data_IF_765231760519
#
_entry.id   IF_765231760519
#
_cell.length_a   1.000
_cell.length_b   1.000
_cell.length_c   1.000
_cell.angle_alpha   90.00
_cell.angle_beta   90.00
_cell.angle_gamma   90.00
#
_symmetry.space_group_name_H-M   'P 1'
#
loop_
_entity.id
_entity.type
_entity.pdbx_description
1 polymer ?
#
# COMPACT_ATOMS: atom_id res chain seq x y z
N UNK A 1 19.72 1.73 14.04
CA UNK A 1 18.33 1.95 14.07
C UNK A 1 17.93 2.35 15.53
N UNK A 2 17.13 3.22 15.65
CA UNK A 2 16.75 3.84 16.94
C UNK A 2 14.98 3.43 17.21
N UNK A 3 14.59 2.77 17.97
CA UNK A 3 13.50 2.53 17.96
C UNK A 3 12.34 3.50 18.79
N UNK A 4 11.34 3.99 17.83
CA UNK A 4 10.80 5.30 18.40
C UNK A 4 9.15 4.79 19.22
N UNK A 5 8.63 3.22 19.48
CA UNK A 5 7.25 3.30 19.41
C UNK A 5 6.41 3.51 20.35
N UNK A 6 7.28 3.98 21.34
CA UNK A 6 6.33 4.98 22.93
C UNK A 6 6.36 6.29 22.67
N UNK A 7 7.32 6.67 21.39
CA UNK A 7 6.79 8.47 21.52
C UNK A 7 6.06 9.53 20.75
N UNK A 8 5.86 10.27 21.13
CA UNK A 8 5.05 11.60 20.27
C UNK A 8 4.83 11.80 19.27
N UNK A 9 4.27 11.95 18.13
CA UNK A 9 5.13 12.30 16.46
C UNK A 9 5.86 13.84 16.99
N UNK A 10 5.52 14.47 17.60
CA UNK A 10 6.31 15.70 18.17
C UNK A 10 7.90 15.27 18.54
N UNK A 11 7.82 14.21 19.50
CA UNK A 11 9.83 13.99 19.70
C UNK A 11 9.71 12.78 18.98
N UNK A 12 9.55 12.34 18.10
CA UNK A 12 10.15 11.57 17.22
C UNK A 12 10.56 12.97 15.95
N UNK A 13 9.98 14.14 15.59
CA UNK A 13 10.63 15.39 14.86
C UNK A 13 11.88 15.83 15.28
N UNK A 14 11.56 15.66 16.74
CA UNK A 14 13.07 16.13 17.28
C UNK A 14 13.91 14.99 17.10
N UNK A 15 13.51 13.98 17.58
CA UNK A 15 14.89 13.25 17.72
C UNK A 15 15.75 12.82 16.29
N UNK A 16 14.89 13.01 14.83
CA UNK A 16 15.43 12.98 13.86
C UNK A 16 16.25 13.97 13.57
N UNK A 17 15.58 15.55 13.89
CA UNK A 17 16.44 16.35 13.92
C UNK A 17 17.80 16.08 14.64
N UNK A 18 18.01 16.15 15.92
CA UNK A 18 19.06 15.68 16.96
C UNK A 18 20.02 14.61 16.44
N UNK A 19 19.45 13.55 15.90
CA UNK A 19 20.33 12.41 15.41
C UNK A 19 20.42 12.56 14.32
N UNK A 20 20.47 13.43 13.00
CA UNK A 20 20.52 13.69 12.00
C UNK A 20 19.92 12.65 11.28
N UNK A 21 19.33 11.79 11.50
CA UNK A 21 18.46 10.64 10.85
C UNK A 21 18.99 10.99 8.85
N UNK A 22 19.32 10.19 8.80
CA UNK A 22 19.12 9.92 6.96
C UNK A 22 18.21 9.24 6.20
N UNK A 23 17.63 8.32 7.24
CA UNK A 23 16.46 7.19 6.90
C UNK A 23 15.13 7.35 7.79
N UNK A 24 14.13 7.14 7.27
CA UNK A 24 13.07 6.66 8.19
C UNK A 24 12.41 6.03 7.58
N UNK A 25 11.90 5.13 8.66
CA UNK A 25 10.75 3.80 9.11
C UNK A 25 9.96 4.31 9.09
N UNK A 26 8.32 3.75 8.46
CA UNK A 26 7.23 4.30 8.90
C UNK A 26 6.06 3.91 8.06
N UNK A 27 5.02 3.80 8.49
CA UNK A 27 3.74 3.35 7.82
C UNK A 27 3.76 4.71 6.60
N UNK A 28 3.25 4.46 5.36
CA UNK A 28 3.25 5.66 4.27
C UNK A 28 2.01 6.46 4.34
N UNK A 29 1.04 6.10 5.79
CA UNK A 29 0.17 7.08 6.16
C UNK A 29 0.63 8.41 7.29
N UNK A 30 1.78 7.36 8.21
CA UNK A 30 2.57 7.82 9.06
C UNK A 30 3.36 8.92 8.88
N UNK A 31 4.15 8.53 7.58
CA UNK A 31 4.99 10.04 6.87
C UNK A 31 4.49 10.89 6.82
N UNK A 32 2.46 10.82 6.00
CA UNK A 32 2.02 12.10 6.05
C UNK A 32 1.59 12.72 7.24
N UNK A 33 1.19 11.69 8.33
CA UNK A 33 0.89 12.74 9.41
C UNK A 33 1.69 13.33 10.58
N UNK A 34 2.68 12.75 10.34
CA UNK A 34 4.29 13.62 11.08
C UNK A 34 4.40 14.82 10.28
N UNK A 35 4.45 15.15 8.75
CA UNK A 35 4.28 15.71 7.94
C UNK A 35 2.97 17.17 8.38
N UNK A 36 2.26 17.00 8.43
CA UNK A 36 0.80 17.46 9.25
C UNK A 36 0.99 18.08 10.54
N UNK A 37 1.57 17.27 11.59
CA UNK A 37 2.10 17.59 12.98
C UNK A 37 3.40 18.85 12.64
N UNK A 38 4.11 18.45 11.97
CA UNK A 38 5.48 19.29 11.37
C UNK A 38 4.68 20.50 11.17
N UNK A 39 3.93 20.94 10.05
CA UNK A 39 3.10 21.94 9.60
C UNK A 39 2.16 23.00 10.64
N UNK A 40 1.36 21.70 11.45
CA UNK A 40 0.43 22.68 12.71
C UNK A 40 1.50 23.28 13.66
N UNK A 41 2.71 22.69 13.78
CA UNK A 41 3.64 23.08 14.83
C UNK A 41 4.50 24.27 14.32
N UNK A 42 4.40 24.74 13.29
CA UNK A 42 5.46 25.31 12.28
C UNK A 42 7.02 24.96 11.94
N UNK A 43 6.70 23.60 11.88
CA UNK A 43 8.04 23.11 11.55
C UNK A 43 7.96 22.85 10.25
N UNK A 44 9.16 23.81 9.46
CA UNK A 44 9.34 23.32 8.11
C UNK A 44 10.26 21.54 8.19
N UNK A 45 9.58 20.86 7.15
CA UNK A 45 10.45 19.40 7.13
C UNK A 45 12.11 19.65 6.54
N UNK A 46 11.43 20.37 5.38
CA UNK A 46 12.66 20.78 4.09
C UNK A 46 13.79 21.46 5.19
N UNK A 47 13.54 22.02 6.32
CA UNK A 47 15.26 22.27 7.13
C UNK A 47 15.14 21.44 8.22
N UNK A 48 13.90 21.32 9.36
CA UNK A 48 14.01 20.42 10.22
C UNK A 48 14.47 19.06 9.85
N UNK A 49 14.18 18.19 8.97
CA UNK A 49 15.01 16.65 8.44
C UNK A 49 15.45 16.96 7.63
N UNK A 50 16.02 17.99 7.07
CA UNK A 50 17.12 17.97 5.80
C UNK A 50 18.32 16.92 5.63
N UNK A 51 18.66 16.36 6.87
CA UNK A 51 19.39 15.11 6.61
C UNK A 51 18.60 13.91 6.45
N UNK A 52 17.43 13.54 6.33
CA UNK A 52 16.50 12.72 5.82
C UNK A 52 17.07 12.57 4.03
N UNK A 53 16.79 11.55 3.79
CA UNK A 53 17.33 11.19 1.93
C UNK A 53 16.23 10.04 2.20
N UNK A 54 15.84 9.17 2.53
CA UNK A 54 14.80 8.41 1.95
C UNK A 54 13.98 7.89 3.45
N UNK A 55 12.75 7.73 2.73
CA UNK A 55 11.88 7.28 3.85
C UNK A 55 11.30 6.28 2.79
N UNK A 56 11.44 4.71 4.01
CA UNK A 56 11.18 3.52 3.28
C UNK A 56 9.75 3.12 4.31
N UNK A 57 9.08 2.78 3.37
CA UNK A 57 7.39 2.67 3.95
C UNK A 57 6.69 1.53 3.58
N UNK A 58 6.25 0.84 4.47
CA UNK A 58 6.14 -0.65 4.95
C UNK A 58 4.57 -0.52 5.28
N UNK A 59 3.66 -1.81 5.20
CA UNK A 59 2.86 -2.06 6.24
C UNK A 59 1.53 -1.92 6.26
N UNK A 60 1.33 -0.74 5.25
CA UNK A 60 0.43 -0.59 4.13
C UNK A 60 0.21 -0.47 2.91
N UNK A 61 -0.48 -0.09 1.70
CA UNK A 61 -0.63 0.38 0.58
C UNK A 61 -0.45 2.02 0.22
N UNK A 62 0.33 2.44 -0.64
CA UNK A 62 1.07 3.75 -0.46
C UNK A 62 2.14 3.95 -1.26
N UNK A 63 3.21 3.39 -0.49
CA UNK A 63 4.63 3.47 -1.17
C UNK A 63 4.82 3.44 -3.25
N UNK A 64 3.61 2.50 -3.70
CA UNK A 64 3.66 2.29 -4.85
C UNK A 64 2.05 2.95 -5.56
N UNK A 65 1.53 3.70 -4.77
CA UNK A 65 0.61 4.75 -5.19
C UNK A 65 1.48 5.84 -5.31
N UNK A 66 1.48 6.36 -7.07
CA UNK A 66 1.87 7.62 -7.61
C UNK A 66 1.47 8.89 -6.47
N UNK A 67 0.62 9.18 -6.21
CA UNK A 67 -0.02 10.47 -5.70
C UNK A 67 0.25 10.09 -3.95
N UNK A 68 0.08 8.98 -3.48
CA UNK A 68 0.97 9.52 -1.93
C UNK A 68 2.32 9.27 -1.73
N UNK A 69 3.35 8.67 -2.78
CA UNK A 69 4.65 8.98 -3.08
C UNK A 69 4.94 10.06 -2.91
N UNK A 70 4.22 10.89 -4.49
CA UNK A 70 4.83 12.41 -4.53
C UNK A 70 4.53 13.18 -2.94
N UNK A 71 3.11 13.43 -2.62
CA UNK A 71 2.65 13.99 -1.79
C UNK A 71 4.05 13.96 -0.34
N UNK A 72 4.43 12.24 -0.05
CA UNK A 72 5.57 12.38 0.80
C UNK A 72 6.73 12.76 0.60
N UNK A 73 7.19 12.70 -0.60
CA UNK A 73 8.49 12.98 -1.09
C UNK A 73 8.50 14.69 -1.09
N UNK A 74 7.24 15.61 -1.46
CA UNK A 74 7.31 16.79 -1.90
C UNK A 74 7.41 17.31 -0.42
N UNK A 75 6.39 16.89 0.42
CA UNK A 75 6.23 17.05 2.38
C UNK A 75 8.02 17.05 2.53
N UNK A 76 8.37 16.06 2.95
CA UNK A 76 10.05 15.93 3.34
C UNK A 76 11.32 16.26 2.32
N UNK A 77 11.00 16.42 1.45
CA UNK A 77 12.21 16.33 0.54
C UNK A 77 13.03 15.47 0.09
N UNK A 78 12.59 14.30 0.50
CA UNK A 78 13.42 12.86 0.62
C UNK A 78 12.86 11.64 -0.29
N UNK A 79 13.42 10.76 -0.70
CA UNK A 79 13.29 9.73 -1.88
C UNK A 79 12.44 8.68 -0.82
N UNK A 80 10.98 8.53 -1.47
CA UNK A 80 10.47 7.60 -1.24
C UNK A 80 10.44 6.08 -1.51
N UNK A 81 11.03 4.83 -0.48
CA UNK A 81 10.99 3.63 -1.35
C UNK A 81 10.17 2.59 -0.80
N UNK A 82 9.56 1.60 -1.50
CA UNK A 82 8.44 1.04 -0.76
C UNK A 82 9.22 -0.16 -0.71
N UNK A 83 8.75 -0.90 0.56
CA UNK A 83 9.11 -2.46 1.25
C UNK A 83 8.09 -3.42 1.68
N UNK A 84 7.95 -4.37 0.84
CA UNK A 84 7.38 -5.12 2.05
C UNK A 84 7.53 -6.19 2.68
N UNK A 85 7.24 -7.21 3.43
CA UNK A 85 7.71 -8.27 4.30
C UNK A 85 6.83 -8.55 5.25
N UNK A 86 6.38 -9.38 5.99
CA UNK A 86 5.47 -9.91 7.10
C UNK A 86 6.79 -10.40 7.99
N UNK A 87 6.09 -10.75 9.69
CA UNK A 87 6.62 -11.12 10.83
C UNK A 87 7.60 -12.74 10.41
N UNK A 88 6.22 -13.62 9.61
CA UNK A 88 6.34 -14.73 8.87
C UNK A 88 7.52 -15.17 8.40
N UNK A 89 8.05 -14.56 7.21
CA UNK A 89 8.77 -14.50 6.53
C UNK A 89 9.91 -14.31 5.66
N UNK A 90 9.87 -12.66 7.00
CA UNK A 90 10.83 -11.56 6.50
C UNK A 90 10.44 -10.63 5.26
N UNK A 91 11.52 -9.26 5.60
CA UNK A 91 11.89 -8.30 4.42
C UNK A 91 11.30 -8.89 2.62
N UNK A 92 10.79 -9.16 2.68
CA UNK A 92 10.46 -9.79 1.07
C UNK A 92 10.63 -9.30 -0.18
N UNK A 93 10.27 -7.85 0.02
CA UNK A 93 10.39 -7.32 -1.14
C UNK A 93 11.04 -6.00 -1.23
N UNK A 94 11.20 -4.89 -2.60
CA UNK A 94 11.49 -3.46 -2.14
C UNK A 94 11.39 -2.83 -3.20
N UNK A 95 10.91 -1.81 -3.75
CA UNK A 95 11.50 -1.16 -4.57
C UNK A 95 12.80 -0.40 -4.85
N UNK A 96 13.02 -0.71 -6.29
CA UNK A 96 14.29 0.02 -6.64
C UNK A 96 14.09 0.88 -6.69
N UNK A 97 15.62 1.80 -6.42
CA UNK A 97 15.63 3.09 -6.40
C UNK A 97 15.52 3.31 -7.91
N UNK A 98 15.03 4.54 -7.78
CA UNK A 98 14.85 5.79 -8.59
C UNK A 98 16.85 5.83 -9.84
N UNK A 99 16.92 4.60 -10.69
CA UNK A 99 18.19 4.43 -11.38
C UNK A 99 17.93 5.58 -12.95
N UNK A 100 18.94 5.74 -13.53
CA UNK A 100 19.64 6.23 -15.01
C UNK A 100 18.42 5.38 -15.96
N UNK A 101 18.18 4.57 -15.60
CA UNK A 101 17.17 3.96 -16.35
C UNK A 101 15.34 3.30 -15.89
N UNK A 102 15.17 3.68 -15.15
CA UNK A 102 13.91 3.88 -14.50
C UNK A 102 12.86 4.29 -15.58
N UNK A 103 12.09 3.59 -16.40
CA UNK A 103 11.00 3.62 -17.34
C UNK A 103 9.93 4.97 -16.41
N UNK A 104 9.72 5.88 -17.08
CA UNK A 104 8.83 6.63 -16.54
C UNK A 104 7.74 6.90 -15.22
N UNK A 105 6.41 7.41 -15.08
CA UNK A 105 5.71 7.37 -14.22
C UNK A 105 5.46 6.10 -14.11
N UNK A 106 5.13 5.42 -14.96
CA UNK A 106 4.60 3.64 -15.55
C UNK A 106 5.47 2.73 -14.03
N UNK A 107 6.66 3.04 -14.03
CA UNK A 107 7.43 2.07 -13.06
C UNK A 107 7.41 1.88 -11.53
N UNK A 108 5.88 1.89 -11.25
CA UNK A 108 5.87 1.85 -9.55
C UNK A 108 5.57 0.34 -9.47
N UNK A 109 6.40 -0.13 -8.40
CA UNK A 109 6.21 -1.35 -8.27
C UNK A 109 7.28 -2.03 -6.88
N UNK A 110 7.50 -3.11 -6.72
CA UNK A 110 8.05 -4.13 -6.00
C UNK A 110 9.08 -4.96 -6.50
N UNK A 111 9.88 -5.41 -6.13
CA UNK A 111 10.98 -6.31 -6.71
C UNK A 111 10.78 -7.41 -5.68
N UNK A 112 10.56 -8.88 -6.16
CA UNK A 112 10.88 -10.01 -5.04
C UNK A 112 12.71 -9.95 -5.13
N UNK A 113 12.88 -10.45 -3.48
CA UNK A 113 14.33 -10.44 -3.40
C UNK A 113 14.50 -12.01 -3.37
N UNK A 114 14.19 -12.36 -5.05
CA UNK A 114 14.90 -13.82 -5.56
C UNK A 114 16.04 -14.11 -5.20
N UNK A 115 16.83 -13.38 -4.06
CA UNK A 115 17.85 -14.11 -3.82
C UNK A 115 17.87 -14.54 -2.80
N UNK A 116 16.32 -14.32 -1.87
CA UNK A 116 16.43 -14.82 -0.39
C UNK A 116 15.15 -15.86 -0.70
N UNK A 117 14.47 -15.58 -1.97
CA UNK A 117 12.83 -16.10 -1.66
C UNK A 117 12.53 -16.84 -3.05
N UNK A 118 11.78 -18.01 -3.36
CA UNK A 118 11.32 -18.34 -4.13
C UNK A 118 9.49 -17.69 -4.15
N UNK A 119 9.52 -16.97 -5.31
CA UNK A 119 7.94 -16.44 -5.91
C UNK A 119 7.09 -17.24 -6.77
N UNK A 120 6.25 -17.73 -5.84
CA UNK A 120 4.98 -18.56 -6.85
C UNK A 120 3.84 -17.79 -6.46
N UNK A 121 3.42 -17.94 -8.08
CA UNK A 121 1.92 -16.85 -8.08
C UNK A 121 1.11 -17.80 -8.40
N UNK A 122 -0.05 -17.63 -7.36
CA UNK A 122 -1.20 -18.36 -7.70
C UNK A 122 -2.80 -17.89 -8.18
N UNK A 123 -2.90 -18.55 -9.16
CA UNK A 123 -4.08 -17.80 -9.61
C UNK A 123 -5.30 -17.72 -8.78
N UNK A 124 -6.12 -16.17 -8.83
CA UNK A 124 -7.21 -16.10 -7.90
C UNK A 124 -8.87 -16.58 -9.04
N UNK A 125 -9.51 -17.01 -8.35
CA UNK A 125 -10.63 -17.44 -8.81
C UNK A 125 -11.35 -16.05 -8.94
N UNK A 126 -12.43 -16.15 -9.45
CA UNK A 126 -13.73 -14.94 -9.77
C UNK A 126 -13.98 -14.60 -7.87
N UNK A 127 -14.03 -15.45 -7.38
CA UNK A 127 -14.35 -15.62 -5.96
C UNK A 127 -13.63 -14.86 -5.00
N UNK A 128 -12.24 -14.55 -5.62
CA UNK A 128 -10.96 -13.59 -4.75
C UNK A 128 -10.26 -14.93 -3.81
N UNK A 129 -10.81 -16.00 -3.81
CA UNK A 129 -10.52 -17.25 -2.51
C UNK A 129 -9.24 -18.13 -3.26
N UNK A 130 -8.28 -18.12 -4.10
CA UNK A 130 -7.68 -19.44 -3.81
C UNK A 130 -7.80 -20.98 -3.24
N UNK A 131 -8.10 -22.24 -3.65
CA UNK A 131 -8.13 -23.22 -3.16
C UNK A 131 -7.00 -23.58 -3.06
N UNK A 132 -6.55 -24.97 -1.93
CA UNK A 132 -5.51 -25.31 -1.75
C UNK A 132 -5.12 -25.93 -3.34
N UNK A 133 -6.12 -26.61 -4.27
CA UNK A 133 -5.82 -27.07 -5.37
C UNK A 133 -5.15 -26.34 -6.10
N UNK A 134 -5.65 -25.21 -6.40
CA UNK A 134 -4.94 -23.98 -6.78
C UNK A 134 -3.42 -23.84 -7.43
N UNK A 135 -2.68 -24.33 -5.75
CA UNK A 135 -1.30 -24.10 -5.21
C UNK A 135 -0.83 -25.33 -6.30
N UNK A 136 -1.39 -26.09 -6.60
CA UNK A 136 0.12 -27.31 -7.57
C UNK A 136 -0.13 -26.30 -9.33
N UNK A 137 -1.18 -25.93 -9.91
CA UNK A 137 -1.06 -24.80 -10.85
C UNK A 137 0.00 -23.69 -10.38
N UNK A 138 0.47 -22.89 -9.37
CA UNK A 138 0.93 -22.17 -9.13
C UNK A 138 2.06 -21.61 -10.26
N UNK A 139 2.32 -20.68 -10.23
CA UNK A 139 3.30 -20.41 -11.61
C UNK A 139 5.24 -20.36 -10.88
N UNK A 140 5.99 -20.13 -11.26
CA UNK A 140 7.33 -19.71 -11.02
C UNK A 140 7.59 -18.53 -11.66
N UNK A 141 7.84 -18.63 -12.76
CA UNK A 141 8.40 -18.04 -13.61
C UNK A 141 7.16 -18.31 -15.26
N UNK A 142 6.85 -17.34 -16.12
CA UNK A 142 6.63 -17.65 -17.41
C UNK A 142 5.68 -16.17 -17.95
N UNK A 143 6.28 -16.52 -19.55
CA UNK A 143 5.35 -15.59 -20.38
C UNK A 143 3.75 -15.51 -20.04
N UNK A 144 3.24 -16.72 -19.28
CA UNK A 144 1.99 -17.43 -19.48
C UNK A 144 1.38 -16.08 -18.41
N UNK A 145 1.95 -15.32 -17.43
CA UNK A 145 1.23 -15.13 -16.27
C UNK A 145 2.04 -13.62 -16.47
N UNK A 146 2.74 -13.10 -17.57
CA UNK A 146 2.91 -12.12 -17.76
C UNK A 146 2.08 -11.04 -18.15
N UNK A 147 1.48 -9.76 -17.67
CA UNK A 147 0.82 -8.58 -17.69
C UNK A 147 -0.71 -8.89 -17.81
N UNK A 148 -1.12 -10.07 -17.62
CA UNK A 148 -2.16 -11.00 -17.28
C UNK A 148 -3.02 -11.39 -16.16
N UNK A 149 -3.65 -10.53 -15.04
CA UNK A 149 -4.50 -10.88 -14.17
C UNK A 149 -4.07 -10.98 -13.07
N UNK A 150 -4.17 -10.88 -11.97
CA UNK A 150 -4.35 -10.72 -10.33
C UNK A 150 -3.99 -12.50 -9.72
N UNK A 151 -3.19 -12.27 -9.11
CA UNK A 151 -2.37 -13.55 -8.50
C UNK A 151 -2.44 -13.39 -6.78
N UNK A 152 -2.23 -14.23 -6.02
CA UNK A 152 -1.75 -14.48 -4.76
C UNK A 152 -0.31 -14.91 -4.60
N UNK A 153 0.01 -14.22 -3.45
CA UNK A 153 1.97 -14.36 -3.95
C UNK A 153 2.12 -15.43 -2.84
N UNK A 154 2.69 -16.57 -3.25
CA UNK A 154 3.80 -17.85 -2.33
C UNK A 154 4.87 -17.82 -2.26
N UNK A 155 5.47 -17.74 -1.22
CA UNK A 155 6.52 -17.08 -0.64
C UNK A 155 7.31 -19.07 -0.33
N UNK A 156 8.57 -19.35 -0.42
CA UNK A 156 9.54 -20.22 0.13
C UNK A 156 10.88 -18.91 0.47
N UNK A 157 11.08 -19.57 1.92
CA UNK A 157 12.25 -18.37 2.10
C UNK A 157 13.60 -19.57 2.61
N UNK A 158 14.62 -18.94 1.72
CA UNK A 158 15.91 -19.71 1.44
C UNK A 158 16.65 -19.89 2.21
N UNK A 159 16.85 -18.76 3.08
CA UNK A 159 17.61 -18.64 4.06
C UNK A 159 17.28 -18.56 5.59
N UNK A 160 15.97 -19.00 5.92
CA UNK A 160 15.65 -19.43 7.36
C UNK A 160 15.62 -20.64 8.10
N UNK A 161 16.77 -20.84 7.85
CA UNK A 161 17.15 -22.25 8.74
C UNK A 161 16.51 -22.52 10.21
N UNK A 162 16.32 -21.56 10.97
CA UNK A 162 15.76 -21.82 12.14
C UNK A 162 14.16 -21.86 12.38
N UNK A 163 13.19 -21.31 11.41
CA UNK A 163 12.39 -20.91 11.17
C UNK A 163 12.07 -21.20 9.68
N UNK A 164 11.97 -22.44 9.68
CA UNK A 164 11.69 -22.97 7.52
C UNK A 164 10.45 -22.17 7.28
N UNK A 165 10.10 -21.57 6.30
CA UNK A 165 9.07 -21.17 5.64
C UNK A 165 8.86 -21.66 3.99
N UNK A 166 8.10 -22.49 4.10
CA UNK A 166 7.81 -23.42 2.04
C UNK A 166 6.92 -22.77 1.89
N UNK A 167 6.39 -22.55 0.58
CA UNK A 167 5.37 -22.02 0.15
C UNK A 167 4.12 -21.54 1.32
N UNK A 168 4.66 -20.53 1.70
CA UNK A 168 3.82 -19.53 2.38
C UNK A 168 3.05 -18.62 1.63
N UNK A 169 1.63 -19.06 1.83
CA UNK A 169 0.62 -18.19 0.78
C UNK A 169 0.25 -16.84 1.78
N UNK A 170 0.95 -15.97 0.97
CA UNK A 170 1.07 -14.30 1.80
C UNK A 170 -0.37 -13.82 2.33
N UNK A 171 -1.47 -14.33 1.30
CA UNK A 171 -2.67 -13.44 1.28
C UNK A 171 -2.93 -12.58 0.53
N UNK A 172 -1.20 -11.95 0.21
CA UNK A 172 -1.05 -10.39 -0.67
C UNK A 172 -1.70 -11.05 -2.56
N UNK A 173 -2.39 -10.09 -3.07
CA UNK A 173 -2.94 -10.14 -3.82
C UNK A 173 -1.61 -8.97 -5.22
N UNK A 174 -0.87 -9.86 -5.85
CA UNK A 174 0.29 -9.02 -7.04
C UNK A 174 -0.73 -9.58 -8.63
N UNK A 175 0.41 -8.40 -9.42
CA UNK A 175 0.55 -8.27 -10.49
C UNK A 175 1.81 -8.43 -10.97
N UNK A 176 2.64 -10.13 -11.13
CA UNK A 176 3.85 -10.14 -11.88
C UNK A 176 4.27 -9.66 -13.05
N UNK A 177 4.98 -9.13 -13.12
CA UNK A 177 6.02 -8.94 -14.60
C UNK A 177 7.63 -9.03 -14.95
N UNK A 178 7.57 -9.87 -15.48
CA UNK A 178 9.15 -10.33 -16.02
C UNK A 178 9.98 -9.63 -16.91
N UNK A 179 9.18 -8.84 -17.78
CA UNK A 179 10.06 -8.13 -18.88
C UNK A 179 9.61 -6.21 -18.51
N UNK A 180 10.13 -6.10 -17.83
CA UNK A 180 10.01 -4.70 -17.07
C UNK A 180 11.13 -3.41 -18.00
N UNK A 181 11.86 -4.47 -18.52
CA UNK A 181 13.17 -2.94 -19.27
C UNK A 181 14.23 -2.73 -17.99
N UNK A 182 13.48 -3.21 -16.94
CA UNK A 182 14.91 -2.98 -15.57
C UNK A 182 15.97 -3.35 -15.84
N UNK A 183 17.41 -2.85 -15.45
CA UNK A 183 18.61 -3.67 -14.55
C UNK A 183 18.47 -4.67 -14.02
N UNK A 184 17.11 -4.90 -12.86
CA UNK A 184 17.23 -5.95 -11.51
C UNK A 184 16.23 -6.77 -12.73
N UNK A 185 16.93 -8.05 -12.43
CA UNK A 185 16.57 -9.35 -13.25
C UNK A 185 15.00 -10.02 -12.28
N UNK A 186 15.22 -9.72 -10.92
CA UNK A 186 13.63 -10.19 -10.13
C UNK A 186 12.38 -9.36 -10.93
N UNK A 187 11.96 -10.26 -10.66
CA UNK A 187 10.27 -10.79 -10.59
C UNK A 187 9.77 -9.36 -9.91
N UNK A 188 8.97 -8.39 -10.95
CA UNK A 188 8.15 -6.96 -10.62
C UNK A 188 7.05 -7.38 -10.56
N UNK A 189 6.63 -6.55 -9.25
CA UNK A 189 5.01 -6.86 -8.45
C UNK A 189 4.30 -5.38 -9.37
N UNK A 190 3.98 -5.38 -10.13
CA UNK A 190 3.40 -4.09 -11.04
C UNK A 190 2.51 -3.39 -9.90
N UNK A 191 2.68 -2.15 -9.27
CA UNK A 191 1.99 -1.15 -8.27
C UNK A 191 1.92 -1.97 -7.18
N UNK A 192 2.95 -2.43 -6.95
CA UNK A 192 3.27 -3.60 -5.23
C UNK A 192 1.68 -4.36 -5.03
N UNK A 193 1.58 -4.62 -3.31
CA UNK A 193 0.76 -5.10 -2.85
C UNK A 193 -0.77 -4.62 -3.34
N UNK A 194 -1.40 -5.25 -4.11
CA UNK A 194 -3.10 -4.66 -4.68
C UNK A 194 -3.90 -4.78 -3.43
N UNK A 195 -3.80 -5.94 -2.85
CA UNK A 195 -4.86 -5.87 -1.81
C UNK A 195 -4.36 -7.39 -1.14
N UNK A 196 -5.19 -7.38 0.06
CA UNK A 196 -5.50 -9.47 0.38
C UNK A 196 -6.21 -9.60 -0.14
N UNK A 197 -6.13 -11.24 -0.55
CA UNK A 197 -7.19 -12.24 -0.68
C UNK A 197 -8.24 -12.48 0.79
N UNK A 198 -8.11 -12.34 1.81
CA UNK A 198 -8.54 -12.59 2.73
C UNK A 198 -9.29 -11.23 3.55
N UNK A 199 -9.01 -10.24 2.84
CA UNK A 199 -9.79 -8.87 3.14
C UNK A 199 -11.00 -8.72 1.99
N UNK A 200 -11.21 -10.04 0.80
CA UNK A 200 -12.09 -9.66 -0.23
C UNK A 200 -13.47 -9.55 0.39
N UNK A 201 -14.31 -8.48 -0.02
CA UNK A 201 -15.90 -8.39 0.64
C UNK A 201 -16.90 -8.55 -1.02
N UNK A 202 -17.67 -9.43 -0.69
CA UNK A 202 -18.94 -9.18 -2.04
C UNK A 202 -19.97 -7.86 -1.61
N UNK A 203 -19.89 -7.33 -2.76
CA UNK A 203 -21.22 -5.98 -2.61
C UNK A 203 -21.85 -6.23 -3.77
N UNK A 204 -23.18 -6.74 -3.85
CA UNK A 204 -23.97 -6.37 -4.72
C UNK A 204 -23.06 -7.29 -5.73
N UNK A 205 -23.05 -8.59 -5.57
CA UNK A 205 -22.13 -9.27 -6.44
C UNK A 205 -20.99 -9.23 -6.85
N UNK A 206 -20.19 -7.85 -6.68
CA UNK A 206 -18.77 -7.58 -6.84
C UNK A 206 -17.61 -7.72 -6.00
N UNK A 207 -16.77 -8.20 -6.53
CA UNK A 207 -15.46 -8.24 -4.99
C UNK A 207 -14.78 -6.49 -5.32
N UNK A 208 -15.28 -6.81 -3.54
CA UNK A 208 -14.45 -5.16 -3.05
C UNK A 208 -13.29 -5.50 -2.50
N UNK A 209 -12.31 -5.15 -2.66
CA UNK A 209 -11.10 -5.24 -1.45
C UNK A 209 -10.80 -3.72 -1.69
N UNK A 210 -10.49 -3.44 0.06
CA UNK A 210 -10.17 -2.05 0.91
C UNK A 210 -9.24 -1.50 0.10
N UNK A 211 -8.13 -2.12 0.01
CA UNK A 211 -7.22 -1.66 -1.05
C UNK A 211 -7.25 -1.08 -2.19
N UNK A 212 -8.16 -1.42 -3.16
CA UNK A 212 -8.47 -0.94 -4.14
C UNK A 212 -9.53 0.37 -4.45
N UNK A 213 -10.04 0.21 -3.10
CA UNK A 213 -11.07 1.43 -2.74
C UNK A 213 -9.76 2.93 -2.11
N UNK A 214 -9.30 2.05 -1.28
CA UNK A 214 -7.82 3.27 -0.49
C UNK A 214 -7.04 3.92 -1.76
N UNK A 215 -6.60 3.04 -3.12
CA UNK A 215 -5.97 3.18 -4.57
C UNK A 215 -6.86 4.21 -5.08
N UNK A 216 -8.30 4.43 -5.03
CA UNK A 216 -8.82 4.75 -5.96
C UNK A 216 -8.77 6.21 -5.23
N UNK A 217 -9.37 6.49 -3.74
CA UNK A 217 -9.16 7.52 -3.17
C UNK A 217 -7.94 8.55 -2.84
N UNK A 218 -6.97 8.05 -2.88
CA UNK A 218 -5.36 8.12 -2.94
C UNK A 218 -4.93 8.95 -3.73
N UNK A 219 -5.71 8.61 -5.25
CA UNK A 219 -5.59 9.01 -6.62
C UNK A 219 -6.12 10.30 -6.75
N UNK A 220 -6.39 11.08 -5.81
CA UNK A 220 -7.43 12.53 -5.60
C UNK A 220 -6.62 12.99 -4.49
N UNK A 221 -5.43 14.19 -4.58
CA UNK A 221 -4.55 14.70 -3.86
C UNK A 221 -5.49 15.62 -3.01
N UNK A 222 -6.41 16.20 -2.99
CA UNK A 222 -7.09 16.88 -2.22
C UNK A 222 -7.86 15.77 -1.30
N UNK A 223 -7.49 14.56 -1.23
CA UNK A 223 -8.24 13.94 -0.02
C UNK A 223 -7.04 13.67 0.92
N UNK A 224 -7.47 14.06 1.75
CA UNK A 224 -7.06 14.43 3.60
C UNK A 224 -7.00 12.76 3.89
N UNK A 225 -8.13 12.08 4.59
CA UNK A 225 -8.66 10.90 5.22
C UNK A 225 -9.49 10.92 4.68
N UNK A 226 -10.06 9.42 4.84
CA UNK A 226 -11.14 8.76 4.58
C UNK A 226 -11.82 7.55 5.56
N UNK A 227 -12.76 6.80 5.67
CA UNK A 227 -13.39 5.78 6.30
C UNK A 227 -14.43 4.87 5.21
N UNK A 228 -14.34 3.56 5.15
CA UNK A 228 -14.76 3.48 4.01
C UNK A 228 -15.45 2.43 4.84
N UNK A 229 -17.17 2.32 4.87
CA UNK A 229 -18.28 1.43 5.45
C UNK A 229 -18.96 0.35 4.95
N UNK A 230 -18.97 -0.90 4.63
CA UNK A 230 -19.75 -1.95 4.40
C UNK A 230 -20.90 -1.90 5.53
N UNK A 231 -22.07 -1.97 4.61
CA UNK A 231 -23.52 -1.78 5.82
C UNK A 231 -24.42 -2.88 5.39
N UNK A 232 -25.60 -2.95 5.94
CA UNK A 232 -26.60 -3.85 5.18
C UNK A 232 -27.74 -2.94 4.98
N UNK A 233 -28.57 -2.34 3.87
CA UNK A 233 -29.65 -2.04 3.71
C UNK A 233 -30.87 -2.86 3.05
N UNK A 234 -31.65 -3.27 4.07
CA UNK A 234 -32.52 -4.20 4.00
C UNK A 234 -31.84 -5.85 3.53
N UNK A 235 -32.02 -6.07 2.33
CA UNK A 235 -31.00 -6.97 2.02
C UNK A 235 -30.59 -7.15 1.28
N UNK A 236 -29.47 -5.86 1.14
CA UNK A 236 -28.49 -5.41 -0.16
C UNK A 236 -27.34 -4.88 0.91
N UNK A 237 -26.02 -5.19 0.40
CA UNK A 237 -25.12 -4.94 1.18
C UNK A 237 -24.89 -3.53 0.49
N UNK A 238 -24.12 -2.72 1.08
CA UNK A 238 -23.74 -1.83 0.77
C UNK A 238 -22.63 -0.62 1.07
N UNK A 239 -21.97 -0.04 0.67
CA UNK A 239 -20.84 0.74 0.70
C UNK A 239 -21.06 2.11 0.65
N UNK A 240 -20.65 3.04 1.86
CA UNK A 240 -20.72 3.97 2.12
C UNK A 240 -19.04 4.91 2.53
N UNK A 241 -18.27 5.76 2.02
CA UNK A 241 -17.54 6.54 2.17
C UNK A 241 -17.35 7.71 2.68
N UNK A 242 -17.16 8.10 3.82
CA UNK A 242 -16.79 9.43 4.05
C UNK A 242 -15.32 9.89 4.21
N UNK A 243 -15.29 11.25 3.44
CA UNK A 243 -14.08 11.69 3.44
C UNK A 243 -13.62 12.99 3.45
N UNK A 244 -12.24 13.05 4.30
CA UNK A 244 -12.32 14.70 4.34
C UNK A 244 -11.75 14.80 3.47
N UNK A 245 -11.65 16.12 2.83
CA UNK A 245 -10.82 16.98 1.68
C UNK A 245 -10.33 17.97 2.05
N UNK A 246 -9.82 18.58 0.87
CA UNK A 246 -9.64 19.96 1.10
C UNK A 246 -10.55 20.96 0.16
N UNK A 247 -11.07 20.25 -0.87
CA UNK A 247 -12.35 21.08 -1.53
C UNK A 247 -13.46 20.19 -1.16
N UNK A 248 -14.74 21.17 -1.45
CA UNK A 248 -15.95 20.81 -1.37
C UNK A 248 -16.65 19.68 -2.35
N UNK A 249 -15.85 19.98 -3.26
CA UNK A 249 -16.60 18.88 -4.84
C UNK A 249 -15.95 17.39 -4.35
N UNK A 250 -17.16 16.64 -4.44
CA UNK A 250 -16.49 14.95 -4.09
C UNK A 250 -17.40 14.52 -5.72
N UNK A 251 -17.87 15.06 -6.27
CA UNK A 251 -18.68 13.79 -7.39
C UNK A 251 -17.37 13.75 -8.54
N UNK A 252 -16.24 14.29 -8.62
CA UNK A 252 -14.79 13.31 -9.64
C UNK A 252 -15.00 12.30 -8.52
N UNK A 253 -14.62 11.96 -7.10
CA UNK A 253 -14.36 11.13 -6.45
C UNK A 253 -15.54 9.81 -6.04
N UNK A 254 -16.86 10.40 -6.24
CA UNK A 254 -18.31 9.31 -6.25
C UNK A 254 -17.94 8.30 -7.74
N UNK A 255 -17.72 9.61 -9.16
CA UNK A 255 -17.39 8.60 -10.20
C UNK A 255 -16.39 8.13 -10.53
N UNK A 256 -15.22 8.20 -9.75
CA UNK A 256 -14.25 7.15 -10.14
C UNK A 256 -14.73 5.99 -9.43
N UNK A 257 -15.25 6.02 -7.96
CA UNK A 257 -15.27 4.64 -7.39
C UNK A 257 -16.13 4.08 -8.25
N UNK A 258 -17.48 4.62 -8.49
CA UNK A 258 -18.79 4.05 -9.33
C UNK A 258 -18.03 3.60 -10.61
N UNK A 259 -17.28 4.23 -10.78
CA UNK A 259 -16.71 3.65 -12.47
C UNK A 259 -15.65 2.13 -12.33
N UNK A 260 -14.98 2.39 -11.08
CA UNK A 260 -14.22 0.91 -10.98
C UNK A 260 -14.74 -0.03 -10.07
N UNK A 261 -15.62 0.29 -9.00
CA UNK A 261 -16.37 -0.84 -9.00
C UNK A 261 -17.76 -1.03 -9.35
N UNK A 262 -17.87 -0.56 -10.44
CA UNK A 262 -19.38 -1.20 -11.26
C UNK A 262 -20.44 -0.55 -10.84
N UNK A 263 -20.59 -0.46 -9.21
CA UNK A 263 -22.07 0.11 -8.75
C UNK A 263 -21.55 1.32 -7.91
N UNK A 264 -23.22 2.05 -7.95
CA UNK A 264 -22.75 3.04 -6.99
C UNK A 264 -22.50 3.32 -5.47
N UNK A 265 -21.84 4.40 -5.21
CA UNK A 265 -21.13 4.54 -3.82
C UNK A 265 -21.48 5.35 -3.20
N UNK A 266 -22.05 5.55 -1.77
CA UNK A 266 -22.58 6.49 -0.61
C UNK A 266 -20.94 7.30 -0.45
N UNK A 267 -21.26 9.12 -0.95
CA UNK A 267 -19.59 9.06 -0.70
C UNK A 267 -20.58 10.85 -0.30
N UNK A 268 -19.53 10.77 1.55
CA UNK A 268 -19.97 11.88 1.99
C UNK A 268 -18.88 12.99 2.69
N UNK A 269 -18.72 14.25 2.62
CA UNK A 269 -17.71 14.66 2.67
C UNK A 269 -17.91 15.37 4.49
N UNK A 270 -17.16 15.06 5.08
CA UNK A 270 -16.79 15.38 6.44
C UNK A 270 -16.25 16.52 6.84
N UNK A 271 -16.60 17.06 7.70
CA UNK A 271 -15.46 17.72 8.18
C UNK A 271 -14.37 17.83 9.28
N UNK A 272 -13.14 18.53 8.64
CA UNK A 272 -11.61 18.39 8.54
C UNK A 272 -11.54 17.58 9.93
N UNK A 273 -10.32 16.61 10.33
CA UNK A 273 -10.28 16.71 11.45
C UNK A 273 -11.42 15.28 12.47
N UNK A 274 -12.35 15.22 11.61
CA UNK A 274 -13.24 14.30 11.91
C UNK A 274 -13.01 12.84 12.08
N UNK A 275 -12.34 11.97 11.07
CA UNK A 275 -11.92 10.94 11.16
C UNK A 275 -10.69 10.66 11.69
N UNK A 276 -10.41 9.58 12.35
CA UNK A 276 -9.07 9.01 13.40
C UNK A 276 -7.95 9.31 12.47
N UNK A 277 -7.06 9.44 12.99
CA UNK A 277 -5.47 10.09 12.61
C UNK A 277 -4.86 8.52 12.75
N UNK A 278 -3.95 7.67 12.18
CA UNK A 278 -3.22 6.90 12.93
C UNK A 278 -1.97 6.75 12.99
N UNK A 279 -1.21 6.28 13.70
CA UNK A 279 0.40 6.27 14.13
C UNK A 279 1.03 5.06 13.73
N UNK A 280 0.02 3.77 13.45
CA UNK A 280 -0.02 2.28 12.52
C UNK A 280 -0.33 2.27 11.77
N UNK A 281 -0.70 1.09 11.11
CA UNK A 281 -1.51 0.18 10.35
C UNK A 281 -3.12 0.97 10.60
N UNK A 282 -3.63 1.64 9.67
CA UNK A 282 -4.84 2.27 9.73
C UNK A 282 -6.25 1.36 9.66
N UNK A 283 -7.08 1.45 10.51
CA UNK A 283 -8.21 0.50 9.93
C UNK A 283 -8.91 1.14 9.97
N UNK A 284 -9.16 1.86 8.11
CA UNK A 284 -9.90 2.75 7.61
C UNK A 284 -11.47 1.98 6.71
N UNK A 285 -11.03 0.34 7.01
CA UNK A 285 -12.65 0.07 6.57
C UNK A 285 -12.92 -0.77 7.12
N UNK A 286 -14.51 -0.66 7.75
CA UNK A 286 -15.40 -0.99 8.66
C UNK A 286 -16.01 -2.27 8.11
N UNK A 287 -16.55 -3.52 8.44
CA UNK A 287 -17.60 -3.87 7.88
C UNK A 287 -18.32 -4.16 8.93
N UNK A 288 -19.87 -4.12 8.79
CA UNK A 288 -21.03 -3.45 9.98
C UNK A 288 -22.12 -4.69 9.02
N UNK A 289 -22.00 -5.47 8.43
CA UNK A 289 -23.05 -6.22 7.44
C UNK A 289 -23.65 -7.36 8.59
#
# INVERSE_FOLDING_TARGET
MIPTGAMTSLARLELIQSTAASVVFCTPSYAIHLAQVAEENGIRLADHAKSVKRIVVAGEPGGSIPTTKAKIESAWGAEVIDHCGASEVGPWGFACPVGKNAGGADDQGIFVNEAEFIAEFMPVSDTGAASDEDLNSAILSSTEAAGQGTFELVLTCLGRIGSPVVRYRTGDLVRPVWDHGHDCRFVKLAGGVLGRADDMMIIRGVNVFPASVEQILRGFPEVVEFRTTAFKQGAMDQLKVEVEATVDEIEPIRLALQNQLGFRVDVELVANQTLPRFEAKGKRFIDNR
#
